data_IF_941486196038
#
_entry.id   IF_941486196038
#
_cell.length_a   1.000
_cell.length_b   1.000
_cell.length_c   1.000
_cell.angle_alpha   90.00
_cell.angle_beta   90.00
_cell.angle_gamma   90.00
#
_symmetry.space_group_name_H-M   'P 1'
#
loop_
_entity.id
_entity.type
_entity.pdbx_description
1 polymer ?
#
# COMPACT_ATOMS: atom_id res chain seq x y z
N UNK A 1 -30.78 14.98 14.85
CA UNK A 1 -31.94 15.71 15.57
C UNK A 1 -32.39 16.99 14.36
N UNK A 2 -32.79 16.89 13.39
CA UNK A 2 -33.15 17.84 12.31
C UNK A 2 -34.31 17.54 11.46
N UNK A 3 -35.43 16.61 12.01
CA UNK A 3 -35.91 16.24 11.05
C UNK A 3 -37.48 16.77 11.42
N UNK A 4 -37.97 17.51 12.35
CA UNK A 4 -38.84 17.81 13.12
C UNK A 4 -39.03 19.47 13.32
N UNK A 5 -39.31 19.97 12.69
CA UNK A 5 -40.04 22.03 12.38
C UNK A 5 -40.57 21.95 11.22
N UNK A 6 -40.17 21.71 10.23
CA UNK A 6 -40.05 22.00 8.59
C UNK A 6 -41.92 21.95 8.54
N UNK A 7 -42.87 22.28 9.46
CA UNK A 7 -44.24 22.44 9.45
C UNK A 7 -45.03 22.80 8.42
N UNK A 8 -45.92 22.06 7.70
CA UNK A 8 -46.24 22.45 6.37
C UNK A 8 -46.78 24.14 6.83
N UNK A 9 -47.13 24.36 7.97
CA UNK A 9 -47.81 26.09 7.91
C UNK A 9 -46.70 26.81 7.76
N UNK A 10 -45.34 26.77 7.99
CA UNK A 10 -44.42 27.57 7.81
C UNK A 10 -43.67 28.57 6.91
N UNK A 11 -45.02 28.14 5.76
CA UNK A 11 -45.03 28.96 4.43
C UNK A 11 -46.17 29.07 4.20
N UNK A 12 -47.22 28.90 4.83
CA UNK A 12 -48.82 29.54 4.92
C UNK A 12 -49.02 30.97 5.13
N UNK A 13 -49.37 31.79 3.79
CA UNK A 13 -49.55 33.09 3.96
C UNK A 13 -50.64 33.26 5.33
N UNK A 14 -50.07 34.37 5.90
CA UNK A 14 -51.35 34.80 6.78
C UNK A 14 -52.75 35.15 6.24
N UNK A 15 -53.92 34.56 6.75
CA UNK A 15 -55.26 34.71 6.73
C UNK A 15 -55.17 36.08 6.24
N UNK A 16 -56.53 36.87 5.03
CA UNK A 16 -57.39 37.98 4.92
C UNK A 16 -57.50 38.40 6.39
N UNK A 17 -57.64 40.31 6.64
CA UNK A 17 -58.53 40.02 7.84
C UNK A 17 -60.31 40.59 6.76
N UNK A 18 -60.95 40.64 7.17
CA UNK A 18 -62.27 40.97 6.84
C UNK A 18 -62.54 42.36 6.28
N UNK A 19 -63.24 42.54 4.99
CA UNK A 19 -63.03 43.82 4.09
C UNK A 19 -64.15 44.72 4.76
N UNK A 20 -63.53 45.93 5.11
CA UNK A 20 -64.55 46.94 5.63
C UNK A 20 -65.26 47.33 4.96
N UNK A 21 -66.56 47.48 5.53
CA UNK A 21 -67.43 48.08 4.76
C UNK A 21 -67.72 49.79 4.80
N UNK A 22 -67.66 50.40 3.66
CA UNK A 22 -68.22 51.81 3.26
C UNK A 22 -67.69 52.98 4.30
N UNK A 23 -66.00 53.20 4.02
CA UNK A 23 -65.07 54.36 4.47
C UNK A 23 -64.06 54.40 3.77
N UNK A 24 -63.73 55.14 2.29
CA UNK A 24 -62.56 55.23 1.97
C UNK A 24 -61.12 55.17 3.03
N UNK A 25 -60.86 56.39 4.08
CA UNK A 25 -60.09 55.82 4.62
C UNK A 25 -59.54 54.48 5.39
N UNK A 26 -60.71 54.22 5.70
CA UNK A 26 -60.59 52.86 6.30
C UNK A 26 -59.91 51.50 5.40
N UNK A 27 -60.34 52.01 3.59
CA UNK A 27 -59.96 50.93 2.79
C UNK A 27 -58.60 51.45 2.52
N UNK A 28 -57.99 52.12 2.15
CA UNK A 28 -56.79 52.40 2.18
C UNK A 28 -55.86 52.23 3.11
N UNK A 29 -56.25 52.47 4.33
CA UNK A 29 -56.06 51.49 5.96
C UNK A 29 -55.07 49.89 5.79
N UNK A 30 -56.40 49.74 5.10
CA UNK A 30 -56.55 48.04 5.18
C UNK A 30 -55.85 47.57 4.06
N UNK A 31 -56.16 48.20 2.87
CA UNK A 31 -54.94 47.97 1.71
C UNK A 31 -53.41 47.68 2.07
N UNK A 32 -53.30 48.84 2.65
CA UNK A 32 -51.69 49.33 3.51
C UNK A 32 -51.44 48.38 4.18
N UNK A 33 -51.86 47.86 5.00
CA UNK A 33 -52.16 46.55 5.92
C UNK A 33 -51.82 45.50 5.58
N UNK A 34 -52.77 45.06 4.96
CA UNK A 34 -52.59 43.59 3.70
C UNK A 34 -51.39 43.61 2.95
N UNK A 35 -50.89 44.31 2.06
CA UNK A 35 -49.60 44.72 1.63
C UNK A 35 -48.49 44.35 2.17
N UNK A 36 -48.35 45.18 3.34
CA UNK A 36 -47.03 45.20 4.85
C UNK A 36 -47.16 44.16 4.71
N UNK A 37 -48.06 43.03 5.52
CA UNK A 37 -48.15 42.06 6.31
C UNK A 37 -47.95 40.79 5.03
N UNK A 38 -48.01 41.28 3.85
CA UNK A 38 -47.62 40.37 2.64
C UNK A 38 -46.47 40.25 2.00
N UNK A 39 -45.83 41.61 2.34
CA UNK A 39 -44.39 41.66 1.84
C UNK A 39 -43.39 41.47 3.52
N UNK A 40 -43.92 41.94 4.26
CA UNK A 40 -43.09 40.67 5.86
C UNK A 40 -43.09 39.52 5.71
N UNK A 41 -44.37 38.71 5.44
CA UNK A 41 -44.31 37.46 4.90
C UNK A 41 -43.65 36.62 3.98
N UNK A 42 -43.23 37.46 2.37
CA UNK A 42 -42.10 37.36 1.66
C UNK A 42 -40.47 37.43 2.46
N UNK A 43 -40.57 38.45 2.83
CA UNK A 43 -39.52 38.33 3.34
C UNK A 43 -38.82 37.52 4.55
N UNK A 44 -39.83 37.07 5.21
CA UNK A 44 -39.61 35.73 6.41
C UNK A 44 -39.10 34.85 5.87
N UNK A 45 -39.99 34.50 4.24
CA UNK A 45 -40.31 33.32 3.69
C UNK A 45 -38.62 33.07 2.85
N UNK A 46 -38.09 34.06 2.38
CA UNK A 46 -37.31 34.68 1.25
C UNK A 46 -35.86 33.86 2.34
N UNK A 47 -35.95 34.70 3.17
CA UNK A 47 -34.43 34.44 4.32
C UNK A 47 -34.87 32.85 4.96
N UNK A 48 -35.89 32.33 5.03
CA UNK A 48 -35.99 31.50 5.73
C UNK A 48 -35.59 29.70 4.53
N UNK A 49 -35.98 30.31 3.66
CA UNK A 49 -35.34 29.53 1.90
C UNK A 49 -33.58 29.77 1.81
N UNK A 50 -33.59 31.06 2.02
CA UNK A 50 -31.66 31.03 2.06
C UNK A 50 -30.83 30.76 3.18
N UNK A 51 -31.83 30.77 4.30
CA UNK A 51 -31.07 29.62 5.55
C UNK A 51 -30.98 28.20 5.41
N UNK A 52 -32.38 27.47 4.57
CA UNK A 52 -32.25 26.03 4.72
C UNK A 52 -31.16 25.59 3.60
N UNK A 53 -31.17 26.90 2.75
CA UNK A 53 -29.81 26.66 1.64
C UNK A 53 -28.82 26.20 1.95
N UNK A 54 -28.45 27.49 2.53
CA UNK A 54 -27.03 27.22 3.24
C UNK A 54 -26.76 26.43 4.16
N UNK A 55 -27.78 25.82 4.82
CA UNK A 55 -27.48 25.01 5.75
C UNK A 55 -27.05 23.09 4.89
N UNK A 56 -28.06 23.30 3.56
CA UNK A 56 -28.16 22.00 3.13
C UNK A 56 -26.72 22.17 2.03
N UNK A 57 -26.05 23.44 1.77
CA UNK A 57 -24.91 23.61 1.12
C UNK A 57 -23.73 22.78 2.51
N UNK A 58 -23.24 23.70 2.86
CA UNK A 58 -22.78 23.28 4.13
C UNK A 58 -22.27 21.67 4.29
N UNK A 59 -23.83 21.04 4.81
CA UNK A 59 -23.49 19.67 4.63
C UNK A 59 -23.19 19.31 3.34
N UNK A 60 -23.63 19.55 2.08
CA UNK A 60 -23.06 18.79 1.03
C UNK A 60 -21.48 19.17 0.93
N UNK A 61 -21.47 19.96 1.11
CA UNK A 61 -20.04 20.23 1.24
C UNK A 61 -18.98 19.28 2.27
N UNK A 62 -19.30 19.27 3.41
CA UNK A 62 -19.00 18.27 4.30
C UNK A 62 -18.50 16.89 3.97
N UNK A 63 -19.92 16.25 3.31
CA UNK A 63 -19.61 14.95 2.65
C UNK A 63 -19.04 14.80 1.57
N UNK A 64 -19.12 16.04 0.59
CA UNK A 64 -17.61 15.83 -0.50
C UNK A 64 -16.25 15.76 0.49
N UNK A 65 -16.18 17.03 1.17
CA UNK A 65 -15.04 16.77 1.86
C UNK A 65 -14.67 15.09 2.89
N UNK A 66 -15.52 14.28 3.07
CA UNK A 66 -15.47 13.16 3.57
C UNK A 66 -15.07 12.29 2.41
N UNK A 67 -15.92 12.87 1.54
CA UNK A 67 -15.38 11.51 0.13
C UNK A 67 -14.10 11.15 -0.17
N UNK A 68 -14.04 13.12 -0.32
CA UNK A 68 -12.73 13.29 -0.72
C UNK A 68 -11.65 12.60 0.29
N UNK A 69 -11.33 12.69 1.48
CA UNK A 69 -10.74 12.10 2.40
C UNK A 69 -10.85 10.31 1.86
N UNK A 70 -11.92 9.40 2.27
CA UNK A 70 -12.10 8.22 1.48
C UNK A 70 -11.16 7.91 0.54
N UNK A 71 -11.60 8.24 -0.43
CA UNK A 71 -11.05 8.38 -2.24
C UNK A 71 -9.28 8.01 -1.99
N UNK A 72 -8.47 9.76 -1.18
CA UNK A 72 -7.53 8.97 -0.93
C UNK A 72 -6.93 8.50 0.11
N UNK A 73 -7.92 7.84 1.01
CA UNK A 73 -7.42 6.49 1.77
C UNK A 73 -7.57 5.84 0.72
N UNK A 74 -8.18 5.25 0.26
CA UNK A 74 -8.26 4.17 -0.75
C UNK A 74 -7.32 3.56 -2.14
N UNK A 75 -6.64 5.23 -2.48
CA UNK A 75 -5.56 5.58 -3.43
C UNK A 75 -4.64 5.26 -2.59
N UNK A 76 -4.39 5.26 -1.60
CA UNK A 76 -3.09 5.26 -0.58
C UNK A 76 -2.67 3.63 -0.42
N UNK A 77 -4.02 3.14 -0.20
CA UNK A 77 -4.37 1.27 0.37
C UNK A 77 -3.49 0.61 -0.83
N UNK A 78 -4.59 1.23 -2.12
CA UNK A 78 -4.63 0.38 -3.51
C UNK A 78 -2.99 0.15 -3.90
N UNK A 79 -2.09 1.79 -3.92
CA UNK A 79 -0.89 1.54 -4.04
C UNK A 79 0.11 1.05 -3.16
N UNK A 80 -0.20 0.64 -1.81
CA UNK A 80 0.50 -0.50 -1.21
C UNK A 80 0.51 -2.04 -1.81
N UNK A 81 -0.84 -2.00 -2.41
CA UNK A 81 -1.21 -3.68 -2.43
C UNK A 81 -0.45 -4.21 -3.80
N UNK A 82 -0.18 -2.73 -5.09
CA UNK A 82 0.18 -2.89 -5.62
C UNK A 82 1.74 -3.15 -6.24
N UNK A 83 2.47 -2.20 -5.29
CA UNK A 83 3.72 -2.01 -5.24
C UNK A 83 4.45 -3.67 -4.80
N UNK A 84 3.56 -3.93 -3.82
CA UNK A 84 3.74 -5.79 -2.77
C UNK A 84 3.68 -6.45 -3.98
N UNK A 85 3.01 -6.75 -5.32
CA UNK A 85 2.95 -7.59 -5.97
C UNK A 85 3.46 -7.34 -7.01
N UNK A 86 3.92 -6.09 -7.62
CA UNK A 86 4.63 -6.11 -8.85
C UNK A 86 6.22 -6.05 -8.08
N UNK A 87 6.57 -5.86 -7.00
CA UNK A 87 7.86 -6.37 -6.52
C UNK A 87 8.17 -8.16 -6.58
N UNK A 88 7.04 -8.75 -5.99
CA UNK A 88 7.21 -10.20 -6.13
C UNK A 88 7.07 -10.73 -7.35
N UNK A 89 6.12 -10.14 -8.16
CA UNK A 89 6.65 -10.54 -9.73
C UNK A 89 7.59 -10.43 -10.66
N UNK A 90 8.03 -9.10 -10.03
CA UNK A 90 9.80 -8.66 -10.76
C UNK A 90 10.58 -9.80 -10.03
N UNK A 91 11.17 -9.79 -8.57
CA UNK A 91 11.61 -11.23 -8.40
C UNK A 91 11.19 -12.50 -8.67
N UNK A 92 10.17 -13.02 -9.22
CA UNK A 92 9.74 -14.11 -9.84
C UNK A 92 9.77 -14.62 -11.11
N UNK A 93 10.42 -13.21 -11.99
CA UNK A 93 10.22 -13.29 -13.64
C UNK A 93 12.13 -13.68 -13.90
N UNK A 94 12.85 -12.70 -12.54
CA UNK A 94 14.02 -12.55 -12.63
C UNK A 94 14.61 -14.01 -12.06
N UNK A 95 14.12 -14.88 -11.01
CA UNK A 95 14.25 -15.98 -10.86
C UNK A 95 13.90 -17.59 -11.41
N UNK A 96 12.90 -17.05 -12.47
CA UNK A 96 12.67 -17.92 -13.30
C UNK A 96 13.43 -17.81 -14.97
N UNK A 97 14.10 -16.87 -15.39
CA UNK A 97 14.89 -16.65 -16.19
C UNK A 97 16.40 -16.95 -16.31
N UNK A 98 16.65 -16.81 -14.58
CA UNK A 98 17.88 -17.69 -14.42
C UNK A 98 17.61 -19.01 -13.94
N UNK A 99 16.86 -20.36 -13.73
CA UNK A 99 16.61 -21.18 -13.72
C UNK A 99 16.23 -21.53 -14.92
N UNK A 100 15.79 -20.79 -16.31
CA UNK A 100 15.41 -21.21 -17.74
C UNK A 100 16.95 -20.52 -18.35
N UNK A 101 17.84 -19.61 -18.06
CA UNK A 101 19.19 -20.00 -18.23
C UNK A 101 20.02 -21.41 -17.97
N UNK A 102 19.65 -21.97 -16.69
CA UNK A 102 20.60 -23.06 -16.44
C UNK A 102 19.98 -24.12 -17.04
N UNK A 103 19.21 -24.55 -17.56
CA UNK A 103 18.21 -25.73 -17.86
C UNK A 103 18.73 -25.46 -19.49
N UNK A 104 19.06 -24.06 -19.90
CA UNK A 104 19.67 -23.80 -21.50
C UNK A 104 20.83 -24.01 -21.41
N UNK A 105 21.88 -23.92 -20.47
CA UNK A 105 23.11 -24.24 -20.58
C UNK A 105 23.06 -25.97 -20.41
N UNK A 106 22.53 -26.56 -19.34
CA UNK A 106 22.38 -28.42 -19.18
C UNK A 106 22.25 -29.00 -20.22
N UNK A 107 21.14 -28.81 -20.87
CA UNK A 107 20.47 -29.00 -22.79
C UNK A 107 22.00 -28.90 -23.09
N UNK A 108 22.26 -27.93 -23.15
CA UNK A 108 23.81 -27.75 -24.33
C UNK A 108 24.88 -28.77 -24.02
N UNK A 109 25.11 -28.53 -22.96
CA UNK A 109 26.31 -29.83 -22.30
C UNK A 109 25.58 -30.95 -22.98
N UNK A 110 24.42 -31.72 -22.38
CA UNK A 110 24.13 -32.77 -22.51
C UNK A 110 23.85 -33.31 -24.34
N UNK A 111 23.32 -32.14 -25.08
CA UNK A 111 23.44 -32.35 -26.28
C UNK A 111 24.66 -32.26 -27.25
N UNK A 112 25.93 -32.08 -26.52
CA UNK A 112 27.49 -32.15 -26.73
C UNK A 112 28.04 -33.19 -26.55
N UNK A 113 27.48 -34.17 -25.03
CA UNK A 113 27.84 -35.25 -24.75
C UNK A 113 27.22 -35.94 -25.86
N UNK A 114 26.22 -36.16 -26.08
CA UNK A 114 25.41 -37.18 -26.91
C UNK A 114 26.01 -37.17 -28.01
N UNK A 115 25.84 -35.86 -28.99
CA UNK A 115 26.51 -35.66 -30.01
C UNK A 115 28.31 -36.16 -30.02
N UNK A 116 28.49 -36.88 -28.94
CA UNK A 116 30.13 -37.45 -28.78
C UNK A 116 30.00 -38.63 -28.75
N UNK A 117 28.88 -39.70 -28.90
CA UNK A 117 28.99 -40.87 -28.98
C UNK A 117 28.77 -41.27 -30.55
N UNK A 118 29.03 -40.77 -31.70
CA UNK A 118 28.51 -40.68 -33.02
C UNK A 118 29.59 -40.37 -34.21
N UNK A 119 30.84 -40.38 -33.68
CA UNK A 119 31.79 -40.03 -34.47
C UNK A 119 33.11 -41.27 -34.39
N UNK A 120 32.85 -42.47 -35.45
CA UNK A 120 34.43 -43.18 -35.47
C UNK A 120 35.47 -42.40 -35.87
N UNK A 121 36.21 -41.95 -35.15
CA UNK A 121 38.06 -42.13 -35.46
C UNK A 121 38.36 -42.17 -37.20
N UNK A 122 39.30 -41.66 -37.65
CA UNK A 122 40.40 -40.92 -37.43
C UNK A 122 40.91 -39.61 -38.00
N UNK A 123 41.78 -39.30 -36.85
CA UNK A 123 42.70 -37.73 -37.29
C UNK A 123 42.42 -36.57 -36.44
N UNK A 124 43.53 -37.00 -35.28
CA UNK A 124 43.99 -35.69 -34.50
C UNK A 124 43.78 -34.21 -35.26
N UNK A 125 43.82 -33.52 -35.01
CA UNK A 125 44.37 -32.04 -35.25
C UNK A 125 43.55 -30.62 -34.54
N UNK A 126 44.24 -30.38 -33.12
CA UNK A 126 42.98 -29.33 -32.60
C UNK A 126 42.59 -29.68 -31.68
N UNK A 127 42.20 -30.46 -30.44
CA UNK A 127 42.61 -29.36 -29.55
C UNK A 127 43.36 -30.12 -28.30
N UNK A 128 44.97 -29.79 -28.59
CA UNK A 128 46.10 -30.00 -27.55
C UNK A 128 45.29 -29.16 -26.22
N UNK A 129 44.53 -29.62 -25.28
CA UNK A 129 44.21 -28.85 -24.12
C UNK A 129 43.86 -29.70 -23.14
N UNK A 130 45.27 -31.01 -22.58
CA UNK A 130 45.25 -31.45 -21.29
C UNK A 130 44.81 -30.75 -20.23
N UNK A 131 43.50 -30.47 -20.41
CA UNK A 131 42.72 -30.52 -18.64
C UNK A 131 43.20 -31.95 -17.86
N UNK A 132 44.38 -31.68 -17.40
CA UNK A 132 44.64 -32.57 -15.99
C UNK A 132 43.62 -32.20 -15.24
N UNK A 133 42.66 -33.12 -14.46
CA UNK A 133 41.98 -33.21 -13.42
C UNK A 133 42.74 -32.52 -12.18
N UNK A 134 42.39 -30.95 -12.02
CA UNK A 134 42.69 -30.15 -11.26
C UNK A 134 41.09 -30.26 -10.18
N UNK A 135 40.93 -30.98 -9.67
CA UNK A 135 39.27 -31.17 -9.09
C UNK A 135 39.23 -30.08 -7.90
N UNK A 136 40.08 -28.89 -8.12
CA UNK A 136 40.47 -27.84 -6.90
C UNK A 136 39.50 -26.59 -7.59
N UNK A 137 39.41 -26.31 -8.75
CA UNK A 137 38.94 -25.37 -9.77
C UNK A 137 36.92 -25.49 -9.27
N UNK A 138 36.58 -26.49 -9.46
CA UNK A 138 35.54 -26.93 -9.26
C UNK A 138 34.48 -26.67 -7.98
N UNK A 139 35.63 -26.37 -6.97
CA UNK A 139 34.58 -26.20 -5.72
C UNK A 139 34.52 -24.16 -5.52
N UNK A 140 35.45 -23.62 -6.19
CA UNK A 140 35.14 -22.17 -6.68
C UNK A 140 33.83 -21.81 -7.14
N UNK A 141 33.46 -22.82 -7.78
CA UNK A 141 31.64 -22.45 -8.40
C UNK A 141 30.67 -23.73 -7.53
N UNK A 142 30.60 -24.25 -6.83
CA UNK A 142 30.39 -24.95 -6.18
C UNK A 142 30.45 -24.72 -4.54
N UNK A 143 31.47 -23.50 -3.72
CA UNK A 143 30.77 -22.71 -2.31
C UNK A 143 30.00 -21.92 -2.22
N UNK A 144 28.93 -22.20 -1.07
CA UNK A 144 28.16 -21.43 -0.75
C UNK A 144 28.28 -20.20 -0.61
N UNK A 145 27.29 -18.59 -1.10
CA UNK A 145 28.46 -17.61 -0.62
C UNK A 145 28.65 -17.32 0.34
N UNK A 146 29.71 -16.47 0.98
CA UNK A 146 29.77 -16.10 2.38
C UNK A 146 28.71 -15.66 3.51
N UNK A 147 27.42 -15.27 3.02
CA UNK A 147 26.42 -14.71 3.39
C UNK A 147 25.70 -15.61 3.82
N UNK A 148 25.51 -16.85 3.21
CA UNK A 148 24.92 -18.06 3.52
C UNK A 148 25.26 -18.32 5.12
N UNK A 149 26.62 -18.60 5.27
CA UNK A 149 27.73 -19.11 6.38
C UNK A 149 27.52 -18.58 7.33
N UNK A 150 27.52 -19.04 8.67
CA UNK A 150 27.38 -18.37 9.87
C UNK A 150 28.67 -17.58 10.54
N UNK A 151 28.56 -16.66 10.60
CA UNK A 151 29.86 -15.89 11.35
C UNK A 151 30.94 -16.54 12.18
N UNK A 152 30.15 -17.39 13.20
CA UNK A 152 30.63 -17.90 14.00
C UNK A 152 31.43 -19.69 13.70
N UNK A 153 30.62 -20.22 12.68
CA UNK A 153 30.99 -21.46 12.41
C UNK A 153 31.85 -21.70 11.40
N UNK A 154 31.25 -20.42 10.43
CA UNK A 154 31.70 -20.50 9.10
C UNK A 154 31.76 -21.74 8.21
N UNK A 155 30.07 -22.19 8.87
CA UNK A 155 29.93 -23.31 8.16
C UNK A 155 27.87 -23.09 7.48
N UNK A 156 27.61 -23.33 6.47
CA UNK A 156 26.33 -23.19 5.79
C UNK A 156 25.15 -23.11 7.54
N UNK A 157 24.64 -22.23 7.17
CA UNK A 157 23.28 -21.88 8.51
C UNK A 157 22.23 -23.20 8.39
N UNK A 158 21.71 -23.76 8.98
CA UNK A 158 20.25 -24.51 9.38
C UNK A 158 19.37 -23.92 9.41
N UNK A 159 19.49 -23.07 10.45
CA UNK A 159 18.77 -22.33 11.70
C UNK A 159 18.77 -20.85 11.58
N UNK A 160 19.28 -20.13 10.45
CA UNK A 160 19.69 -18.60 10.54
C UNK A 160 18.58 -17.71 11.73
N UNK A 161 18.78 -17.33 12.63
CA UNK A 161 18.29 -16.24 13.49
C UNK A 161 19.51 -14.73 13.46
N UNK A 162 18.03 -13.78 13.19
CA UNK A 162 19.15 -11.94 13.43
C UNK A 162 18.95 -11.90 14.30
N UNK A 163 20.07 -11.58 15.43
CA UNK A 163 20.34 -10.82 16.56
C UNK A 163 20.41 -9.26 16.40
N UNK A 164 20.30 -8.83 17.60
CA UNK A 164 20.00 -6.93 17.48
C UNK A 164 21.10 -6.23 16.66
N UNK A 165 22.40 -7.04 16.43
CA UNK A 165 23.32 -6.45 15.85
C UNK A 165 23.07 -6.24 14.43
N UNK A 166 22.11 -6.83 14.02
CA UNK A 166 21.27 -6.65 12.16
C UNK A 166 22.04 -7.81 11.56
N UNK A 167 23.04 -9.18 12.27
CA UNK A 167 23.49 -10.06 11.63
C UNK A 167 22.51 -10.90 11.91
N UNK A 168 22.74 -12.32 11.07
CA UNK A 168 22.11 -13.57 11.02
C UNK A 168 23.40 -14.50 11.75
N UNK A 169 22.80 -15.36 12.56
CA UNK A 169 23.92 -16.40 12.83
C UNK A 169 23.01 -17.82 13.02
N UNK A 170 23.54 -18.83 13.05
CA UNK A 170 23.31 -20.16 13.50
C UNK A 170 22.85 -19.71 14.76
N UNK A 171 21.25 -20.48 15.23
CA UNK A 171 20.36 -20.23 16.45
C UNK A 171 21.36 -20.95 17.56
N UNK A 172 21.76 -22.32 17.31
CA UNK A 172 23.10 -23.10 18.20
C UNK A 172 23.91 -22.31 19.00
N UNK A 173 24.66 -21.54 18.22
CA UNK A 173 25.87 -21.02 18.33
C UNK A 173 25.69 -19.53 19.40
N UNK A 174 24.16 -18.77 18.86
CA UNK A 174 24.06 -17.25 19.27
C UNK A 174 23.34 -17.15 20.35
N UNK A 175 22.92 -18.31 21.03
CA UNK A 175 22.62 -18.63 22.00
C UNK A 175 23.11 -19.33 22.96
N UNK A 176 24.18 -19.81 23.05
CA UNK A 176 25.50 -19.94 23.78
C UNK A 176 26.10 -18.79 23.77
N UNK A 177 26.87 -17.76 22.87
CA UNK A 177 27.28 -16.58 22.99
C UNK A 177 26.21 -15.38 23.86
N UNK A 178 25.22 -15.47 23.86
CA UNK A 178 24.05 -14.77 24.65
C UNK A 178 23.53 -15.30 26.14
N UNK A 179 24.05 -16.71 26.14
CA UNK A 179 23.91 -16.70 27.87
C UNK A 179 25.54 -16.69 28.42
N UNK A 180 26.49 -15.99 27.71
CA UNK A 180 27.78 -15.89 28.36
C UNK A 180 27.58 -14.55 29.44
N UNK A 181 28.31 -14.43 30.47
CA UNK A 181 28.27 -12.90 31.36
C UNK A 181 29.25 -11.95 30.31
N UNK A 182 28.48 -10.82 29.88
CA UNK A 182 28.59 -9.89 28.41
C UNK A 182 28.85 -10.13 27.20
N UNK A 183 27.31 -10.81 26.78
CA UNK A 183 27.37 -11.20 25.77
C UNK A 183 27.67 -10.11 24.41
N UNK A 184 28.68 -10.45 23.38
CA UNK A 184 28.75 -9.55 22.70
C UNK A 184 29.10 -10.08 21.12
N UNK A 185 28.64 -8.90 20.06
CA UNK A 185 28.70 -9.18 18.94
C UNK A 185 30.24 -10.15 18.47
N UNK A 186 30.13 -11.41 17.80
CA UNK A 186 31.19 -11.74 17.10
C UNK A 186 31.72 -10.83 16.00
N UNK A 187 31.34 -10.37 15.12
CA UNK A 187 31.15 -9.47 14.29
C UNK A 187 31.53 -8.33 14.45
N UNK A 188 30.88 -7.25 15.66
CA UNK A 188 31.12 -5.85 15.81
C UNK A 188 31.76 -6.00 17.43
N UNK A 189 32.04 -6.72 17.85
CA UNK A 189 31.92 -6.66 19.15
C UNK A 189 31.29 -5.67 20.08
N UNK A 190 30.25 -5.36 19.93
CA UNK A 190 29.25 -4.17 20.75
C UNK A 190 28.81 -4.69 21.91
N UNK A 191 27.95 -4.93 22.31
CA UNK A 191 26.89 -5.99 23.40
C UNK A 191 25.94 -5.45 22.58
N UNK A 192 25.02 -6.74 22.97
CA UNK A 192 23.77 -6.99 22.81
C UNK A 192 23.06 -6.42 23.78
N UNK A 193 22.29 -5.23 22.96
CA UNK A 193 21.04 -4.20 23.87
C UNK A 193 20.11 -5.13 24.36
N UNK A 194 19.94 -5.40 25.97
CA UNK A 194 18.95 -5.87 26.23
C UNK A 194 17.42 -4.85 26.16
N UNK A 195 16.56 -5.18 25.66
CA UNK A 195 15.37 -4.18 25.72
C UNK A 195 14.69 -5.35 26.76
#
# INVERSE_FOLDING_TARGET
NFQSSLTRGAFSPPPLDPFPRLQVPAMEEWVRKAVDRQNEFLFQTKRSIEEITAQSLNRTIGLRNQIAKLETEIQDADQISHHSIDDIQTRSESWVNNVDSTITLASHVIQALINKETESSPGCSLISGSFSTDEEELADVLEPPDHLACPITMELMTDPVMASDGHTYEREYIQQVLSAPNARSPLTNEKFEND
#
